data_IF_263576534514
#
_entry.id   IF_263576534514
#
_cell.length_a   1.000
_cell.length_b   1.000
_cell.length_c   1.000
_cell.angle_alpha   90.00
_cell.angle_beta   90.00
_cell.angle_gamma   90.00
#
_symmetry.space_group_name_H-M   'P 1'
#
loop_
_entity.id
_entity.type
_entity.pdbx_description
1 polymer ?
#
# COMPACT_ATOMS: atom_id res chain seq x y z
N UNK A 1 -20.35 8.78 0.56
CA UNK A 1 -21.20 8.57 1.48
C UNK A 1 -21.21 9.50 2.59
N UNK A 2 -20.01 10.22 3.40
CA UNK A 2 -19.62 10.52 4.82
C UNK A 2 -19.19 11.87 4.42
N UNK A 3 -19.51 12.59 4.90
CA UNK A 3 -18.30 14.30 4.63
C UNK A 3 -18.03 14.32 6.30
N UNK A 4 -16.65 15.07 6.08
CA UNK A 4 -16.71 15.77 7.39
C UNK A 4 -16.36 16.99 7.58
N UNK A 5 -16.71 18.16 8.36
CA UNK A 5 -16.55 19.15 8.20
C UNK A 5 -17.11 19.35 10.00
N UNK A 6 -16.15 20.11 10.66
CA UNK A 6 -15.59 20.57 11.84
C UNK A 6 -15.68 19.29 13.05
N UNK A 7 -15.05 18.54 12.59
CA UNK A 7 -14.87 17.27 13.38
C UNK A 7 -15.69 16.53 13.43
N UNK A 8 -17.01 16.86 12.91
CA UNK A 8 -18.41 15.93 12.75
C UNK A 8 -18.58 14.91 11.36
N UNK A 9 -19.44 14.15 11.50
CA UNK A 9 -19.74 13.46 10.23
C UNK A 9 -20.79 13.71 9.72
N UNK A 10 -20.74 14.35 8.56
CA UNK A 10 -22.31 14.18 7.60
C UNK A 10 -22.28 13.46 7.08
N UNK A 11 -23.73 13.09 6.86
CA UNK A 11 -24.06 12.20 5.75
C UNK A 11 -24.57 12.65 4.37
N UNK A 12 -23.76 12.60 3.23
CA UNK A 12 -23.76 13.28 2.23
C UNK A 12 -25.33 12.73 1.12
N UNK A 13 -25.35 13.82 0.28
CA UNK A 13 -26.73 12.88 -0.47
C UNK A 13 -27.08 11.37 -0.74
N UNK A 14 -25.61 11.11 -1.15
CA UNK A 14 -25.24 9.45 -1.94
C UNK A 14 -25.61 8.98 -0.91
N UNK A 15 -25.20 9.18 0.49
CA UNK A 15 -24.89 8.60 1.69
C UNK A 15 -26.59 8.49 2.29
N UNK A 16 -27.53 9.61 1.76
CA UNK A 16 -29.36 9.30 2.33
C UNK A 16 -29.76 8.84 1.25
N UNK A 17 -29.52 8.95 0.32
CA UNK A 17 -29.68 7.72 -1.04
C UNK A 17 -29.59 6.53 -0.61
N UNK A 18 -28.43 6.04 -0.32
CA UNK A 18 -27.96 3.94 0.81
C UNK A 18 -28.42 4.50 1.52
N UNK A 19 -29.08 4.73 2.47
CA UNK A 19 -29.90 4.70 4.06
C UNK A 19 -31.48 4.47 3.45
N UNK A 20 -31.73 5.11 2.27
CA UNK A 20 -33.35 4.78 1.70
C UNK A 20 -33.17 3.87 1.49
N UNK A 21 -32.14 3.34 0.14
CA UNK A 21 -32.49 1.99 -0.22
C UNK A 21 -32.21 0.85 0.59
N UNK A 22 -31.36 1.32 1.47
CA UNK A 22 -31.06 0.13 3.10
C UNK A 22 -32.68 0.39 3.43
N UNK A 23 -33.44 1.20 4.33
CA UNK A 23 -34.68 1.16 5.09
C UNK A 23 -35.61 0.20 4.04
N UNK A 24 -35.65 0.29 2.74
CA UNK A 24 -36.80 0.08 2.07
C UNK A 24 -36.92 -1.86 1.75
N UNK A 25 -35.58 -1.79 2.33
CA UNK A 25 -35.75 -3.35 2.42
C UNK A 25 -35.52 -4.19 3.89
N UNK A 26 -35.98 -3.64 4.53
CA UNK A 26 -36.10 -4.18 6.16
C UNK A 26 -37.31 -3.73 6.28
N UNK A 27 -38.72 -5.37 6.77
CA UNK A 27 -39.39 -5.11 7.34
C UNK A 27 -39.82 -4.39 8.46
N UNK A 28 -41.42 -3.60 8.39
CA UNK A 28 -41.63 -2.74 9.08
C UNK A 28 -41.75 -2.80 10.55
N UNK A 29 -42.23 -3.88 10.81
CA UNK A 29 -42.15 -4.29 12.13
C UNK A 29 -40.49 -4.70 12.85
N UNK A 30 -39.75 -4.82 12.28
CA UNK A 30 -38.46 -5.17 12.17
C UNK A 30 -37.24 -3.24 12.50
N UNK A 31 -38.10 -2.73 11.85
CA UNK A 31 -37.76 -1.08 12.23
C UNK A 31 -37.71 -0.74 13.44
N UNK A 32 -39.24 -0.81 13.40
CA UNK A 32 -40.01 -0.74 14.74
C UNK A 32 -39.32 -1.53 16.30
N UNK A 33 -39.10 -2.48 16.14
CA UNK A 33 -38.46 -3.18 16.81
C UNK A 33 -36.77 -2.45 17.36
N UNK A 34 -36.46 -2.04 16.38
CA UNK A 34 -34.86 -1.31 16.54
C UNK A 34 -34.92 -0.55 17.30
N UNK A 35 -35.91 0.93 16.82
CA UNK A 35 -35.92 1.91 17.32
C UNK A 35 -36.45 1.97 19.23
N UNK A 36 -37.38 0.75 19.21
CA UNK A 36 -37.98 0.43 20.44
C UNK A 36 -36.51 -0.20 21.16
N UNK A 37 -35.74 -1.02 21.07
CA UNK A 37 -34.78 -1.43 21.30
C UNK A 37 -33.50 -0.04 21.79
N UNK A 38 -33.56 0.42 20.74
CA UNK A 38 -32.19 2.11 21.10
C UNK A 38 -32.95 2.32 21.73
N UNK A 39 -34.22 2.74 22.00
CA UNK A 39 -35.00 3.33 23.25
C UNK A 39 -34.68 3.01 24.74
N UNK A 40 -34.75 1.40 24.46
CA UNK A 40 -34.39 0.70 25.92
C UNK A 40 -32.86 0.81 26.45
N UNK A 41 -32.16 1.17 26.02
CA UNK A 41 -30.24 1.14 25.93
C UNK A 41 -29.76 0.03 26.09
N UNK A 42 -30.57 -1.41 25.74
CA UNK A 42 -29.61 -2.52 25.83
C UNK A 42 -31.03 -3.31 25.06
N UNK A 43 -29.94 -4.57 24.41
CA UNK A 43 -30.52 -5.57 23.37
C UNK A 43 -30.58 -7.24 24.00
N UNK A 44 -31.42 -7.62 24.10
CA UNK A 44 -31.07 -9.16 24.51
C UNK A 44 -31.02 -9.90 23.44
N UNK A 45 -30.54 -11.45 23.65
CA UNK A 45 -30.60 -12.48 22.53
C UNK A 45 -31.70 -12.55 22.02
N UNK A 46 -33.21 -12.25 22.02
CA UNK A 46 -34.16 -11.85 21.11
C UNK A 46 -34.38 -11.16 20.56
N UNK A 47 -33.51 -9.82 20.67
CA UNK A 47 -33.83 -8.26 19.77
C UNK A 47 -32.94 -8.63 18.80
N UNK A 48 -31.74 -9.63 18.73
CA UNK A 48 -30.45 -9.64 17.61
C UNK A 48 -31.16 -10.79 17.03
N UNK A 49 -31.77 -11.74 17.51
CA UNK A 49 -32.49 -12.31 16.47
C UNK A 49 -33.57 -11.85 15.38
N UNK A 50 -34.62 -11.38 15.89
CA UNK A 50 -35.65 -9.99 15.19
C UNK A 50 -34.86 -8.97 14.40
N UNK A 51 -33.24 -8.48 14.83
CA UNK A 51 -32.77 -7.66 14.05
C UNK A 51 -31.76 -8.34 13.16
N UNK A 52 -31.84 -9.49 13.00
CA UNK A 52 -30.96 -10.35 11.87
C UNK A 52 -30.84 -9.56 10.02
N UNK A 53 -32.24 -9.11 10.07
CA UNK A 53 -32.42 -8.40 8.52
C UNK A 53 -31.50 -7.09 8.40
N UNK A 54 -31.37 -6.43 9.87
CA UNK A 54 -30.44 -5.17 9.41
C UNK A 54 -29.11 -5.65 9.67
N UNK A 55 -28.42 -6.59 9.92
CA UNK A 55 -27.26 -7.34 9.88
C UNK A 55 -26.47 -6.32 7.71
N UNK A 56 -25.13 -6.06 8.09
CA UNK A 56 -24.47 -5.85 6.97
C UNK A 56 -24.13 -6.65 6.00
N UNK A 57 -24.23 -8.05 6.58
CA UNK A 57 -23.93 -9.26 5.95
C UNK A 57 -25.22 -9.67 5.39
N UNK A 58 -26.54 -9.09 5.21
CA UNK A 58 -27.67 -9.81 5.01
C UNK A 58 -28.31 -8.75 3.48
N UNK A 59 -27.04 -8.38 2.69
CA UNK A 59 -27.54 -7.89 0.80
C UNK A 59 -27.84 -9.17 0.13
N UNK A 60 -28.76 -8.71 -0.39
CA UNK A 60 -29.63 -9.45 -1.36
C UNK A 60 -29.66 -8.92 -2.80
N UNK A 61 -29.29 -10.24 -3.27
CA UNK A 61 -29.23 -9.34 -5.00
C UNK A 61 -30.66 -9.17 -5.28
N UNK A 62 -30.55 -8.11 -6.14
CA UNK A 62 -32.26 -7.57 -6.43
C UNK A 62 -32.82 -6.80 -5.71
N UNK A 63 -32.31 -6.38 -4.61
CA UNK A 63 -32.72 -4.63 -3.60
C UNK A 63 -32.53 -3.94 -4.25
N UNK A 64 -32.76 -2.87 -4.00
CA UNK A 64 -32.75 -1.30 -3.76
C UNK A 64 -31.22 -1.33 -3.53
N UNK A 65 -31.00 -1.60 -2.35
CA UNK A 65 -29.82 -1.54 -1.55
C UNK A 65 -28.25 -1.97 -2.43
N UNK A 66 -28.74 -3.29 -3.10
CA UNK A 66 -28.28 -3.93 -3.94
C UNK A 66 -27.70 -3.19 -5.55
N UNK A 67 -29.09 -2.68 -6.17
CA UNK A 67 -28.24 -2.02 -7.20
C UNK A 67 -28.22 -0.84 -7.06
N UNK A 68 -28.13 -0.19 -5.51
CA UNK A 68 -27.56 1.25 -5.33
C UNK A 68 -25.91 0.60 -5.47
N UNK A 69 -25.78 -0.10 -3.98
CA UNK A 69 -24.45 -0.24 -4.41
C UNK A 69 -23.85 -1.06 -5.34
N UNK A 70 -24.12 -1.51 -6.10
CA UNK A 70 -23.75 -2.22 -7.43
C UNK A 70 -23.57 -1.13 -8.30
N UNK A 71 -24.26 -0.42 -8.92
CA UNK A 71 -24.42 1.14 -9.25
C UNK A 71 -22.89 2.03 -8.91
N UNK A 72 -22.85 2.20 -7.57
CA UNK A 72 -21.97 3.21 -6.53
C UNK A 72 -20.54 2.36 -7.01
N UNK A 73 -20.69 1.26 -7.07
CA UNK A 73 -18.99 0.44 -7.47
C UNK A 73 -18.39 0.22 -9.35
N UNK A 74 -19.67 0.02 -9.79
CA UNK A 74 -19.83 0.39 -11.29
C UNK A 74 -19.47 1.60 -12.07
N UNK A 75 -20.42 2.39 -11.59
CA UNK A 75 -20.48 3.99 -12.40
C UNK A 75 -18.45 4.87 -12.01
N UNK A 76 -18.32 5.44 -13.04
CA UNK A 76 -17.60 6.29 -13.22
C UNK A 76 -17.89 7.75 -11.77
N UNK A 77 -16.58 7.71 -11.39
CA UNK A 77 -16.49 9.03 -10.51
C UNK A 77 -17.12 10.34 -10.54
N UNK A 78 -17.61 11.01 -9.99
CA UNK A 78 -17.63 12.38 -9.47
C UNK A 78 -17.29 12.95 -11.34
N UNK A 79 -15.71 12.83 -11.06
CA UNK A 79 -14.80 13.82 -11.67
C UNK A 79 -14.99 12.64 -13.65
N UNK A 80 -15.38 11.75 -13.82
CA UNK A 80 -15.92 11.02 -14.74
C UNK A 80 -14.26 10.00 -15.12
N UNK A 81 -13.60 9.83 -13.41
CA UNK A 81 -12.68 8.84 -13.73
C UNK A 81 -13.23 7.07 -13.43
N UNK A 82 -12.37 6.65 -14.83
CA UNK A 82 -13.46 4.53 -14.84
C UNK A 82 -12.41 4.08 -14.00
N UNK A 83 -11.12 4.44 -13.48
CA UNK A 83 -10.13 3.28 -13.25
C UNK A 83 -10.74 2.66 -11.91
N UNK A 84 -11.75 2.77 -11.15
CA UNK A 84 -12.42 1.66 -9.87
C UNK A 84 -13.22 0.37 -10.90
N UNK A 85 -13.91 1.03 -12.04
CA UNK A 85 -14.21 -0.15 -12.45
C UNK A 85 -13.50 -0.81 -13.60
N UNK A 86 -12.70 -0.36 -14.12
CA UNK A 86 -11.34 -0.66 -14.91
C UNK A 86 -10.40 -1.91 -13.48
N UNK A 87 -10.62 -1.11 -12.31
CA UNK A 87 -9.56 -2.19 -11.33
C UNK A 87 -10.30 -3.57 -11.57
N UNK A 88 -11.55 -3.34 -11.22
CA UNK A 88 -12.68 -3.97 -10.78
C UNK A 88 -12.77 -5.43 -12.03
N UNK A 89 -12.79 -4.77 -13.03
CA UNK A 89 -12.49 -5.72 -14.19
C UNK A 89 -11.10 -6.23 -14.12
N UNK A 90 -10.38 -6.02 -14.47
CA UNK A 90 -8.75 -6.70 -14.28
C UNK A 90 -8.75 -7.69 -13.12
N UNK A 91 -9.56 -7.04 -11.86
CA UNK A 91 -9.37 -8.19 -10.81
C UNK A 91 -10.17 -9.27 -11.09
N UNK A 92 -11.28 -9.11 -11.30
CA UNK A 92 -12.21 -10.21 -12.06
C UNK A 92 -11.83 -11.20 -12.61
N UNK A 93 -10.85 -10.66 -13.80
CA UNK A 93 -10.11 -11.20 -15.27
C UNK A 93 -8.90 -12.27 -14.45
N UNK A 94 -8.34 -11.60 -13.36
CA UNK A 94 -7.12 -12.49 -12.76
C UNK A 94 -7.83 -13.61 -11.70
N UNK A 95 -8.64 -13.22 -11.07
CA UNK A 95 -9.48 -14.29 -10.53
C UNK A 95 -10.37 -15.58 -11.48
N UNK A 96 -10.70 -15.17 -13.08
CA UNK A 96 -10.58 -16.31 -13.99
C UNK A 96 -9.61 -17.45 -13.87
N UNK A 97 -8.26 -16.59 -13.89
CA UNK A 97 -6.59 -17.20 -13.93
C UNK A 97 -6.59 -17.79 -12.98
N UNK A 98 -7.13 -18.03 -11.96
CA UNK A 98 -6.88 -18.42 -10.59
C UNK A 98 -5.81 -17.77 -10.35
N UNK A 99 -5.11 -16.29 -10.21
CA UNK A 99 -3.87 -15.75 -9.26
C UNK A 99 -4.69 -15.16 -7.84
N UNK A 100 -3.49 -15.49 -7.38
CA UNK A 100 -3.94 -15.33 -5.93
C UNK A 100 -4.02 -13.90 -5.46
N UNK A 101 -5.78 -13.75 -4.31
CA UNK A 101 -5.60 -12.57 -4.24
C UNK A 101 -4.42 -11.00 -4.07
N UNK A 102 -3.43 -11.93 -3.25
CA UNK A 102 -2.33 -11.13 -2.79
C UNK A 102 -1.25 -11.26 -4.01
N UNK A 103 -1.06 -11.57 -4.88
CA UNK A 103 -0.14 -11.63 -6.56
C UNK A 103 -0.89 -10.85 -7.49
N UNK A 104 -2.07 -10.06 -7.06
CA UNK A 104 -2.86 -9.61 -7.99
C UNK A 104 -1.76 -8.19 -8.56
N UNK A 105 -1.42 -7.41 -7.61
CA UNK A 105 -0.49 -6.36 -8.09
C UNK A 105 1.09 -6.82 -8.97
N UNK A 106 1.17 -7.88 -8.63
CA UNK A 106 2.37 -8.53 -9.02
C UNK A 106 1.96 -8.25 -10.85
N UNK A 107 1.08 -9.45 -10.96
CA UNK A 107 0.16 -9.79 -12.08
C UNK A 107 0.37 -8.52 -13.37
N UNK A 108 -0.47 -7.56 -12.43
CA UNK A 108 -1.06 -6.69 -12.79
C UNK A 108 0.45 -5.55 -13.36
N UNK A 109 1.58 -5.52 -12.59
CA UNK A 109 2.33 -5.10 -12.87
C UNK A 109 3.59 -6.10 -14.39
N UNK A 110 3.43 -7.13 -14.26
CA UNK A 110 4.16 -8.10 -15.09
C UNK A 110 3.50 -8.17 -16.51
N UNK A 111 1.56 -7.89 -16.53
CA UNK A 111 1.14 -7.53 -18.01
C UNK A 111 1.16 -6.38 -18.44
N UNK A 112 1.08 -4.79 -17.32
CA UNK A 112 1.49 -3.79 -17.67
C UNK A 112 2.20 -3.82 -19.68
N UNK A 113 0.98 -3.38 -19.95
CA UNK A 113 1.55 -2.32 -21.38
C UNK A 113 0.91 -1.13 -21.65
N UNK A 114 1.64 -0.45 -22.86
CA UNK A 114 1.71 1.27 -22.66
C UNK A 114 -0.25 1.07 -23.29
N UNK A 115 -0.55 0.79 -23.98
CA UNK A 115 -1.89 0.39 -24.68
C UNK A 115 -2.89 0.13 -23.93
N UNK A 116 -2.47 -0.49 -22.36
CA UNK A 116 -3.53 -1.06 -21.75
C UNK A 116 -4.43 0.21 -20.93
N UNK A 117 -5.53 -0.92 -19.84
CA UNK A 117 -6.34 0.11 -19.35
C UNK A 117 -5.65 0.98 -18.31
N UNK A 118 -6.13 2.29 -17.82
CA UNK A 118 -5.38 2.97 -17.44
C UNK A 118 -5.37 2.41 -15.80
N UNK A 119 -6.91 1.82 -15.37
CA UNK A 119 -6.29 1.32 -13.90
C UNK A 119 -5.03 0.03 -13.83
N UNK A 120 -4.73 -0.36 -15.12
CA UNK A 120 -3.43 -0.97 -14.99
C UNK A 120 -2.11 -0.08 -14.97
N UNK A 121 -2.23 1.12 -15.61
CA UNK A 121 -1.00 1.50 -15.18
C UNK A 121 -1.01 1.99 -13.47
N UNK A 122 -2.42 1.98 -12.96
CA UNK A 122 -2.94 2.26 -11.60
C UNK A 122 -1.82 1.43 -11.04
N UNK A 123 -2.22 0.36 -11.09
CA UNK A 123 -1.51 -1.28 -10.80
C UNK A 123 0.24 -1.23 -10.74
N UNK A 124 0.45 -0.70 -11.66
CA UNK A 124 1.55 -0.86 -12.17
C UNK A 124 2.64 0.43 -11.35
N UNK A 125 2.36 1.53 -11.21
CA UNK A 125 2.19 2.63 -10.48
C UNK A 125 2.51 1.77 -8.73
N UNK A 126 1.75 1.55 -8.17
CA UNK A 126 1.21 1.13 -6.99
C UNK A 126 2.38 0.01 -6.30
N UNK A 127 2.46 -1.00 -7.10
CA UNK A 127 3.50 -2.07 -7.40
C UNK A 127 4.86 -1.83 -7.09
N UNK A 128 5.56 -0.74 -8.33
CA UNK A 128 6.41 -0.03 -7.54
C UNK A 128 6.68 0.67 -6.59
N UNK A 129 5.77 1.56 -6.71
CA UNK A 129 5.25 2.37 -4.89
C UNK A 129 5.77 1.45 -3.51
N UNK A 130 4.84 0.22 -3.41
CA UNK A 130 5.17 -0.58 -2.00
C UNK A 130 6.56 -0.92 -2.49
N UNK A 131 7.48 -1.85 -3.72
CA UNK A 131 8.58 -2.10 -3.47
C UNK A 131 9.73 -0.91 -3.26
N UNK A 132 9.32 0.09 -3.84
CA UNK A 132 10.29 1.54 -2.94
C UNK A 132 10.28 1.19 -1.37
N UNK A 133 9.20 1.37 -0.76
CA UNK A 133 8.53 1.75 0.10
C UNK A 133 9.17 0.59 1.44
N UNK A 134 8.71 -0.62 0.61
CA UNK A 134 9.76 -2.26 1.26
C UNK A 134 11.11 -2.02 1.12
N UNK A 135 11.65 -1.35 0.08
CA UNK A 135 13.47 -1.25 0.07
C UNK A 135 13.59 -0.42 1.52
N UNK A 136 13.12 0.59 1.29
CA UNK A 136 13.57 1.54 2.48
C UNK A 136 13.55 1.23 3.71
N UNK A 137 12.02 0.31 4.26
CA UNK A 137 11.90 -0.20 5.25
C UNK A 137 12.93 -1.43 5.39
N UNK A 138 13.43 -1.76 4.57
CA UNK A 138 14.31 -2.97 4.59
C UNK A 138 15.87 -2.47 4.35
N UNK A 139 16.34 -1.12 4.70
CA UNK A 139 17.42 -0.42 4.86
C UNK A 139 17.10 -0.11 6.34
N UNK A 140 15.88 0.13 7.14
CA UNK A 140 15.11 0.92 7.94
C UNK A 140 15.55 -0.23 8.97
N UNK A 141 15.09 -1.35 8.87
CA UNK A 141 15.23 -2.33 9.58
C UNK A 141 16.78 -2.79 10.11
N UNK A 142 17.79 -2.11 9.08
CA UNK A 142 19.32 -2.81 9.25
C UNK A 142 19.14 -1.78 10.30
N UNK A 143 19.12 -0.38 10.48
CA UNK A 143 19.34 0.21 11.15
C UNK A 143 18.99 -0.22 12.68
N UNK A 144 17.41 -0.34 12.87
CA UNK A 144 17.33 -0.27 13.91
C UNK A 144 17.90 -1.92 14.32
N UNK A 145 18.24 -2.69 14.07
CA UNK A 145 18.83 -3.60 14.25
C UNK A 145 20.40 -3.89 14.81
N UNK A 146 20.97 -2.89 14.21
CA UNK A 146 22.29 -2.21 14.17
C UNK A 146 22.38 -1.48 15.82
N UNK A 147 21.53 -0.58 16.06
CA UNK A 147 21.20 0.07 17.12
C UNK A 147 20.69 -0.81 18.13
N UNK A 148 20.16 -1.83 18.03
CA UNK A 148 19.78 -2.88 19.11
C UNK A 148 21.41 -3.14 19.85
N UNK A 149 22.45 -3.89 18.39
CA UNK A 149 23.45 -4.30 19.02
C UNK A 149 24.51 -3.45 19.32
N UNK A 150 24.53 -2.00 19.49
CA UNK A 150 25.20 -1.02 19.70
C UNK A 150 24.67 0.16 20.29
N UNK A 151 23.95 -0.02 21.34
CA UNK A 151 23.19 0.93 22.05
C UNK A 151 24.01 2.17 22.40
N UNK A 152 23.42 3.29 22.55
CA UNK A 152 24.32 4.57 23.00
C UNK A 152 25.77 5.05 22.00
N UNK A 153 25.61 4.42 20.47
CA UNK A 153 26.65 4.84 19.57
C UNK A 153 26.83 6.22 19.44
N UNK A 154 27.74 6.59 19.19
CA UNK A 154 27.92 8.26 18.60
C UNK A 154 27.56 7.84 17.23
N UNK A 155 26.42 9.12 16.54
CA UNK A 155 25.77 8.70 15.23
C UNK A 155 26.90 8.18 14.00
N UNK A 156 27.78 9.02 13.83
CA UNK A 156 28.70 9.04 13.02
C UNK A 156 29.60 7.71 13.25
N UNK A 157 29.75 7.06 14.16
CA UNK A 157 30.37 5.93 14.07
C UNK A 157 29.11 4.38 14.08
N UNK A 158 28.00 5.04 14.59
CA UNK A 158 26.95 4.30 13.65
C UNK A 158 26.46 4.19 12.37
N UNK A 159 26.46 5.28 11.99
CA UNK A 159 26.30 4.97 10.43
C UNK A 159 27.58 4.14 9.27
N UNK A 160 28.15 4.21 10.56
CA UNK A 160 29.92 3.82 9.76
C UNK A 160 29.82 2.63 9.69
N UNK A 161 29.48 1.91 10.83
CA UNK A 161 28.92 -0.34 11.13
C UNK A 161 28.00 -0.38 10.02
N UNK A 162 26.80 0.57 10.18
CA UNK A 162 25.68 -0.26 9.69
C UNK A 162 26.10 0.38 7.64
N UNK A 163 26.89 1.03 7.28
CA UNK A 163 27.47 0.84 6.03
C UNK A 163 28.09 0.04 5.71
N UNK A 164 28.92 -0.26 6.76
CA UNK A 164 30.04 -1.65 6.85
C UNK A 164 29.79 -2.71 6.47
N UNK A 165 28.15 -3.07 7.72
CA UNK A 165 27.24 -4.54 7.44
C UNK A 165 26.69 -4.34 5.88
N UNK A 166 26.22 -3.48 5.09
CA UNK A 166 25.67 -3.39 3.59
C UNK A 166 26.64 -3.74 3.22
N UNK A 167 28.09 -3.45 3.43
CA UNK A 167 29.13 -3.60 1.93
C UNK A 167 29.23 -5.13 2.35
N UNK A 168 29.90 -5.34 3.49
CA UNK A 168 30.31 -6.64 3.86
C UNK A 168 29.34 -8.00 3.45
N UNK A 169 27.73 -7.44 3.43
CA UNK A 169 27.05 -8.59 3.02
C UNK A 169 27.02 -8.92 1.26
N UNK A 170 28.30 -8.47 0.56
CA UNK A 170 28.36 -8.97 -0.71
C UNK A 170 29.87 -9.58 -0.95
N UNK A 171 29.59 -10.76 -1.51
CA UNK A 171 30.62 -11.19 -1.34
C UNK A 171 31.89 -10.81 -1.87
N UNK A 172 31.69 -9.66 -3.09
CA UNK A 172 32.91 -8.94 -3.78
C UNK A 172 32.79 -7.83 -3.14
N UNK A 173 34.03 -7.25 -3.38
CA UNK A 173 34.35 -5.84 -2.76
C UNK A 173 33.70 -4.35 -4.05
N UNK A 174 32.97 -3.73 -3.46
CA UNK A 174 31.79 -3.13 -4.10
C UNK A 174 32.42 -1.43 -3.97
N UNK A 175 33.56 -1.61 -2.83
CA UNK A 175 33.97 -0.11 -2.29
C UNK A 175 34.28 0.66 -3.13
N UNK A 176 34.46 0.52 -4.13
CA UNK A 176 35.10 1.51 -5.05
C UNK A 176 34.47 1.86 -6.26
N UNK A 177 33.19 1.22 -6.34
CA UNK A 177 32.09 1.61 -6.95
C UNK A 177 31.50 2.43 -6.63
N UNK A 178 30.81 3.33 -7.96
CA UNK A 178 29.58 4.56 -7.64
C UNK A 178 28.29 3.61 -8.16
N UNK A 179 26.90 4.29 -7.65
CA UNK A 179 25.34 3.83 -7.74
C UNK A 179 25.74 4.08 -9.67
N UNK A 180 26.33 4.50 -10.13
CA UNK A 180 25.89 5.04 -11.29
C UNK A 180 27.04 3.56 -12.18
N UNK A 181 28.41 3.07 -11.52
CA UNK A 181 28.56 2.23 -12.02
C UNK A 181 27.76 0.92 -11.66
N UNK A 182 27.35 0.34 -10.76
CA UNK A 182 26.39 -0.79 -10.31
C UNK A 182 25.52 -1.14 -11.06
N UNK A 183 24.71 0.54 -12.03
CA UNK A 183 23.57 0.27 -12.61
C UNK A 183 23.16 -0.78 -13.78
N UNK A 184 24.95 -0.66 -14.89
CA UNK A 184 24.71 -1.46 -15.92
C UNK A 184 24.52 -2.87 -15.30
N UNK A 185 25.15 -3.39 -14.18
CA UNK A 185 25.56 -4.40 -13.67
C UNK A 185 24.12 -5.24 -13.44
N UNK A 186 23.20 -4.38 -13.25
CA UNK A 186 21.81 -5.09 -12.71
C UNK A 186 20.69 -4.47 -13.85
N UNK A 187 20.98 -4.04 -15.29
CA UNK A 187 20.12 -4.07 -15.90
C UNK A 187 18.68 -4.64 -16.58
N UNK A 188 19.20 -5.98 -16.59
CA UNK A 188 18.65 -7.36 -17.04
C UNK A 188 18.03 -7.95 -15.84
N UNK A 189 18.11 -7.48 -14.72
CA UNK A 189 17.68 -8.13 -13.29
C UNK A 189 15.77 -7.06 -13.45
N UNK A 190 15.03 -8.58 -12.97
CA UNK A 190 13.07 -8.22 -13.72
C UNK A 190 13.34 -7.94 -11.72
N UNK A 191 11.91 -6.68 -11.60
CA UNK A 191 12.23 -6.33 -10.42
C UNK A 191 11.11 -7.20 -9.70
N UNK A 192 9.83 -7.57 -10.04
CA UNK A 192 9.39 -8.97 -9.04
C UNK A 192 10.53 -9.90 -8.88
N UNK A 193 11.53 -10.41 -9.42
CA UNK A 193 12.40 -11.42 -8.66
C UNK A 193 13.09 -10.50 -7.91
N UNK A 194 13.65 -9.22 -8.13
CA UNK A 194 14.51 -8.71 -7.10
C UNK A 194 13.56 -8.52 -6.01
N UNK A 195 12.24 -8.41 -5.73
CA UNK A 195 11.62 -8.14 -4.59
C UNK A 195 11.52 -9.62 -3.96
N UNK A 196 11.08 -10.38 -4.29
CA UNK A 196 10.70 -11.90 -4.11
C UNK A 196 12.31 -12.10 -3.18
N UNK A 197 13.50 -11.92 -4.04
CA UNK A 197 14.39 -12.34 -2.89
C UNK A 197 14.73 -11.54 -1.82
N UNK A 198 14.62 -10.07 -1.90
CA UNK A 198 14.58 -9.35 -0.54
C UNK A 198 13.54 -10.18 0.31
N UNK A 199 12.64 -10.33 -0.17
CA UNK A 199 11.15 -10.83 0.57
C UNK A 199 11.69 -12.18 1.41
N UNK A 200 12.32 -12.80 0.80
CA UNK A 200 13.50 -14.01 1.38
C UNK A 200 14.50 -13.51 2.43
N UNK A 201 15.21 -12.73 2.36
CA UNK A 201 16.00 -12.49 2.93
C UNK A 201 15.51 -11.33 4.26
N UNK A 202 14.75 -11.25 4.35
CA UNK A 202 13.16 -10.45 5.38
C UNK A 202 12.84 -12.28 6.11
N UNK A 203 12.42 -13.18 5.31
CA UNK A 203 11.75 -13.61 6.25
C UNK A 203 12.99 -14.97 6.76
N UNK A 204 14.17 -15.02 6.24
CA UNK A 204 15.14 -15.56 7.06
C UNK A 204 15.96 -14.71 7.92
N UNK A 205 15.62 -14.08 7.76
CA UNK A 205 15.97 -12.50 9.10
C UNK A 205 17.34 -12.17 8.99
N UNK A 206 18.17 -12.01 7.45
CA UNK A 206 19.25 -11.90 7.30
C UNK A 206 19.22 -9.76 6.75
N UNK A 207 19.16 -9.31 7.83
CA UNK A 207 18.97 -7.55 7.65
C UNK A 207 19.66 -7.06 6.77
N UNK A 208 21.26 -7.18 6.76
CA UNK A 208 22.63 -6.89 6.13
C UNK A 208 21.95 -7.07 4.48
N UNK A 209 21.56 -8.51 4.36
CA UNK A 209 21.25 -9.26 2.96
C UNK A 209 20.09 -8.06 2.48
N UNK A 210 19.33 -8.30 3.12
CA UNK A 210 18.07 -7.49 2.69
C UNK A 210 18.21 -6.49 2.94
N UNK A 211 19.02 -5.58 3.22
CA UNK A 211 19.45 -3.90 2.99
C UNK A 211 20.28 -3.53 1.34
N UNK A 212 21.09 -4.80 1.42
CA UNK A 212 22.17 -5.05 0.06
C UNK A 212 20.96 -4.66 -1.39
N UNK A 213 20.34 -5.80 -1.52
CA UNK A 213 19.26 -6.06 -1.98
C UNK A 213 18.18 -5.36 -2.17
N UNK A 214 17.94 -4.59 -1.28
CA UNK A 214 17.22 -2.94 -0.84
C UNK A 214 17.49 -1.96 -1.98
N UNK A 215 18.82 -1.72 -1.61
CA UNK A 215 19.85 -0.95 -2.34
C UNK A 215 19.62 -1.33 -4.02
N UNK A 216 19.94 -2.38 -4.41
CA UNK A 216 20.13 -2.56 -5.49
C UNK A 216 18.48 -2.24 -6.31
N UNK A 217 18.03 -3.28 -5.57
CA UNK A 217 16.30 -3.04 -6.22
C UNK A 217 15.89 -1.43 -6.16
N UNK A 218 16.58 -0.46 -5.39
CA UNK A 218 16.04 1.15 -5.43
C UNK A 218 16.93 1.46 -6.46
N UNK A 219 17.79 0.95 -7.07
CA UNK A 219 18.99 1.24 -7.94
C UNK A 219 18.08 1.10 -9.30
N UNK A 220 17.64 -0.12 -9.63
CA UNK A 220 16.67 -0.31 -10.23
C UNK A 220 15.75 -0.16 -10.60
N UNK A 221 14.86 0.59 -10.27
CA UNK A 221 13.38 0.94 -9.52
C UNK A 221 13.52 2.63 -9.94
N UNK A 222 15.19 3.13 -9.67
CA UNK A 222 14.99 4.57 -10.48
C UNK A 222 15.55 4.92 -11.85
N UNK A 223 16.28 3.37 -12.43
CA UNK A 223 16.54 3.19 -13.67
C UNK A 223 15.47 3.19 -14.80
N UNK A 224 14.24 2.49 -13.83
CA UNK A 224 13.09 2.08 -14.76
C UNK A 224 11.86 3.37 -14.54
N UNK A 225 12.26 4.13 -13.76
CA UNK A 225 11.29 5.46 -13.27
C UNK A 225 11.62 6.49 -14.30
N UNK A 226 12.89 7.18 -13.77
CA UNK A 226 13.37 8.10 -14.17
C UNK A 226 13.73 8.32 -15.38
N UNK A 227 13.69 7.41 -16.30
CA UNK A 227 13.27 7.91 -18.06
C UNK A 227 12.38 8.26 -18.28
N UNK A 228 10.97 7.72 -17.35
CA UNK A 228 9.75 8.33 -18.02
C UNK A 228 9.13 8.41 -16.96
N UNK A 229 9.89 9.64 -15.96
CA UNK A 229 9.17 10.36 -15.02
C UNK A 229 7.82 12.07 -15.28
N UNK A 230 7.50 12.09 -16.51
CA UNK A 230 6.79 12.96 -16.84
C UNK A 230 5.83 12.06 -16.77
N UNK A 231 5.35 10.92 -17.31
CA UNK A 231 4.31 9.59 -17.27
C UNK A 231 3.71 9.79 -15.68
N UNK A 232 4.53 9.16 -14.78
CA UNK A 232 4.53 8.78 -13.48
C UNK A 232 3.56 10.20 -12.81
N UNK A 233 4.66 11.35 -12.97
CA UNK A 233 3.71 12.74 -12.35
C UNK A 233 2.42 13.16 -12.76
N UNK A 234 2.55 12.67 -14.43
CA UNK A 234 1.08 13.49 -14.68
C UNK A 234 0.23 11.68 -14.36
N UNK A 235 0.17 11.03 -14.07
CA UNK A 235 -0.61 10.38 -13.55
C UNK A 235 -0.98 10.42 -11.86
N UNK A 236 0.15 10.78 -11.40
CA UNK A 236 -0.06 11.01 -10.00
C UNK A 236 -0.92 13.19 -9.68
N UNK A 237 -0.54 13.72 -10.72
CA UNK A 237 -1.13 15.00 -10.95
C UNK A 237 -2.63 14.62 -10.76
N UNK A 238 -3.00 14.27 -11.94
CA UNK A 238 -4.58 13.82 -12.49
C UNK A 238 -5.14 12.84 -11.18
N UNK A 239 -4.61 11.94 -10.41
CA UNK A 239 -4.99 11.18 -9.41
C UNK A 239 -4.80 11.60 -8.21
N UNK A 240 -4.36 12.62 -7.90
CA UNK A 240 -3.90 13.33 -6.75
C UNK A 240 -3.32 12.59 -6.10
N UNK A 241 -2.66 11.04 -6.24
CA UNK A 241 -1.85 10.04 -5.59
C UNK A 241 -0.50 10.77 -4.97
N UNK A 242 0.06 11.80 -5.53
CA UNK A 242 1.19 12.46 -4.94
C UNK A 242 0.60 13.30 -3.28
N UNK A 243 -0.25 13.44 -3.02
CA UNK A 243 -0.88 14.00 -1.88
C UNK A 243 -1.27 12.79 -0.90
N UNK A 244 -1.34 11.73 -1.06
CA UNK A 244 -1.50 10.44 -0.50
C UNK A 244 0.03 9.76 0.22
N UNK A 245 0.79 9.70 -1.16
CA UNK A 245 2.07 8.48 -1.44
C UNK A 245 3.12 9.58 -1.43
N UNK A 246 3.22 10.58 -1.89
CA UNK A 246 4.41 11.45 -2.22
C UNK A 246 4.95 11.63 -3.82
N UNK A 247 5.36 11.64 -4.47
CA UNK A 247 5.88 11.89 -5.72
C UNK A 247 7.38 10.71 -5.58
N UNK A 248 6.91 9.53 -6.65
CA UNK A 248 7.61 8.62 -7.13
C UNK A 248 9.10 8.89 -7.05
N UNK A 249 8.81 9.79 -8.18
CA UNK A 249 9.95 10.15 -8.72
C UNK A 249 11.38 11.28 -8.39
N UNK A 250 10.60 11.58 -7.30
CA UNK A 250 11.25 12.64 -5.83
C UNK A 250 12.37 12.05 -5.07
N UNK A 251 10.92 10.97 -4.65
CA UNK A 251 11.01 9.74 -3.28
C UNK A 251 13.11 9.07 -4.08
N UNK A 252 12.62 8.90 -5.27
CA UNK A 252 13.88 8.17 -5.57
C UNK A 252 14.59 9.20 -6.04
N UNK A 253 14.71 10.29 -6.65
CA UNK A 253 16.29 11.24 -6.87
C UNK A 253 16.50 11.81 -5.44
N UNK A 254 15.70 11.75 -4.01
CA UNK A 254 16.03 12.09 -3.00
C UNK A 254 16.86 11.05 -2.28
N UNK A 255 16.64 9.77 -2.76
CA UNK A 255 17.58 7.92 -2.70
C UNK A 255 19.00 7.46 -2.99
N UNK A 256 18.61 7.96 -4.79
CA UNK A 256 19.38 7.53 -5.80
C UNK A 256 20.16 8.28 -6.17
N UNK A 257 19.29 9.25 -7.32
CA UNK A 257 19.67 10.65 -7.71
C UNK A 257 20.74 11.28 -7.40
N UNK A 258 20.68 11.88 -5.83
CA UNK A 258 21.67 12.58 -5.58
C UNK A 258 23.07 11.82 -4.89
N UNK A 259 22.97 10.78 -5.53
CA UNK A 259 24.08 9.93 -4.64
C UNK A 259 24.60 9.34 -5.78
N UNK A 260 23.75 9.26 -6.69
CA UNK A 260 24.53 8.25 -8.45
C UNK A 260 26.13 8.33 -8.36
N UNK A 261 26.50 9.41 -8.36
CA UNK A 261 28.39 9.98 -8.76
C UNK A 261 28.79 9.54 -7.35
N UNK A 262 28.28 9.26 -5.96
CA UNK A 262 29.49 9.23 -5.20
C UNK A 262 29.87 7.82 -4.94
N UNK A 263 30.95 7.73 -4.35
CA UNK A 263 31.37 6.19 -3.91
C UNK A 263 30.60 5.61 -3.47
N UNK A 264 30.27 4.55 -3.58
CA UNK A 264 29.32 3.47 -2.99
C UNK A 264 28.97 3.46 -1.64
N UNK A 265 30.33 3.55 -0.49
CA UNK A 265 30.35 3.74 0.45
C UNK A 265 29.61 5.18 1.32
N UNK A 266 30.47 6.30 0.59
CA UNK A 266 29.34 7.51 0.70
C UNK A 266 28.28 7.55 0.52
N UNK A 267 27.58 7.53 -0.37
CA UNK A 267 25.95 7.29 -1.31
C UNK A 267 25.26 6.35 -0.03
N UNK A 268 25.56 4.98 0.65
CA UNK A 268 24.53 4.32 1.60
C UNK A 268 25.02 5.14 2.57
N UNK A 269 25.98 5.77 3.41
CA UNK A 269 26.05 6.60 4.40
C UNK A 269 25.08 7.12 4.61
N UNK A 270 24.65 8.08 3.06
CA UNK A 270 24.10 9.72 3.36
C UNK A 270 22.46 8.82 2.70
N UNK A 271 22.33 7.52 2.23
CA UNK A 271 21.05 7.01 1.97
C UNK A 271 20.55 6.34 3.83
N UNK A 272 21.30 5.89 4.38
CA UNK A 272 21.14 5.79 6.19
C UNK A 272 21.08 7.06 6.89
N UNK A 273 21.43 8.40 6.55
CA UNK A 273 20.86 9.24 6.98
C UNK A 273 19.99 9.92 6.85
N UNK A 274 19.38 9.98 5.67
CA UNK A 274 18.35 10.25 4.56
C UNK A 274 17.02 9.06 5.19
N UNK A 275 17.23 8.19 5.70
CA UNK A 275 16.20 7.34 5.99
C UNK A 275 15.74 7.98 7.69
N UNK A 276 17.00 7.79 8.24
CA UNK A 276 16.89 8.79 9.73
C UNK A 276 15.90 9.67 9.61
N UNK A 277 16.60 10.78 9.38
CA UNK A 277 15.93 11.83 9.30
C UNK A 277 14.26 11.81 9.08
N UNK A 278 14.41 11.02 8.05
CA UNK A 278 12.66 11.28 7.45
C UNK A 278 11.63 10.14 8.64
N UNK A 279 12.20 9.32 8.75
CA UNK A 279 11.24 8.69 9.90
C UNK A 279 11.52 9.46 11.66
N UNK A 280 12.36 9.88 11.45
CA UNK A 280 12.41 11.41 12.56
C UNK A 280 11.30 12.65 12.45
N UNK A 281 11.34 13.03 11.19
CA UNK A 281 10.13 13.87 10.78
C UNK A 281 8.89 13.19 10.66
N UNK A 282 8.32 12.17 10.08
CA UNK A 282 7.33 11.38 10.07
C UNK A 282 6.56 11.55 11.65
N UNK A 283 7.70 10.38 12.45
CA UNK A 283 7.14 9.99 13.88
C UNK A 283 6.75 11.74 14.24
N UNK A 284 7.68 12.37 14.65
CA UNK A 284 6.90 13.69 15.16
C UNK A 284 6.20 14.61 14.96
N UNK A 285 5.92 14.30 13.63
CA UNK A 285 4.54 14.68 12.75
C UNK A 285 3.64 14.06 13.17
N UNK A 286 3.29 12.61 13.48
CA UNK A 286 2.26 12.18 13.73
C UNK A 286 1.98 12.15 15.19
N UNK A 287 3.08 11.97 15.99
CA UNK A 287 3.07 12.12 17.73
C UNK A 287 2.31 13.89 17.86
N UNK A 288 2.16 14.57 16.97
CA UNK A 288 1.95 16.60 17.71
C UNK A 288 0.39 15.76 17.69
N UNK A 289 -0.31 14.71 17.25
CA UNK A 289 -1.66 14.39 17.24
C UNK A 289 -2.07 13.08 17.96
N UNK A 290 -0.84 12.54 19.28
CA UNK A 290 -1.46 11.62 19.91
C UNK A 290 -0.85 11.57 20.95
N UNK A 291 -0.68 10.32 21.58
CA UNK A 291 -0.23 10.08 23.31
C UNK A 291 0.97 9.30 22.97
N UNK A 292 0.70 8.82 22.02
CA UNK A 292 1.71 7.14 21.50
C UNK A 292 2.73 8.08 20.70
N UNK A 293 4.10 7.46 21.67
CA UNK A 293 5.55 7.29 21.09
C UNK A 293 5.55 6.72 19.67
N UNK A 294 5.78 6.76 18.67
CA UNK A 294 5.88 6.21 17.72
C UNK A 294 7.54 5.93 16.86
N UNK A 295 8.31 6.85 17.67
CA UNK A 295 10.06 6.75 17.17
C UNK A 295 10.76 5.26 17.17
N UNK A 296 11.37 4.70 16.58
CA UNK A 296 11.53 3.47 16.97
C UNK A 296 13.00 3.66 17.09
N UNK A 297 13.71 4.57 17.12
CA UNK A 297 14.69 5.10 17.82
C UNK A 297 14.92 6.22 17.60
N UNK A 298 15.87 6.99 19.09
CA UNK A 298 16.16 8.02 19.35
C UNK A 298 17.55 8.29 19.30
N UNK A 299 17.79 10.08 19.24
CA UNK A 299 18.86 10.40 19.04
C UNK A 299 19.49 11.54 20.52
N UNK A 300 20.32 10.73 21.28
CA UNK A 300 20.15 12.13 22.55
C UNK A 300 21.96 12.21 22.82
N UNK A 301 21.90 13.37 22.76
CA UNK A 301 23.79 13.62 23.04
C UNK A 301 24.94 13.40 21.80
N UNK A 302 24.09 13.41 20.64
CA UNK A 302 24.74 12.74 19.80
C UNK A 302 24.59 11.40 19.34
N UNK A 303 23.93 10.05 20.45
CA UNK A 303 24.38 9.16 20.12
C UNK A 303 22.58 8.45 20.07
N UNK A 304 23.07 7.56 19.22
CA UNK A 304 21.63 6.64 18.85
C UNK A 304 21.47 5.60 20.31
N UNK A 305 20.21 5.61 20.19
CA UNK A 305 19.51 4.31 21.39
C UNK A 305 18.16 3.48 20.63
N UNK A 306 18.09 2.50 20.82
CA UNK A 306 16.76 1.58 19.95
C UNK A 306 15.86 2.00 20.58
N UNK A 307 14.35 1.88 20.01
CA UNK A 307 13.04 1.96 21.13
C UNK A 307 12.33 0.55 20.77
N UNK A 308 12.52 0.56 19.61
CA UNK A 308 11.59 -0.82 18.95
C UNK A 308 12.49 -1.40 17.65
N UNK A 309 12.61 -2.79 17.16
CA UNK A 309 12.81 -3.66 16.14
C UNK A 309 11.28 -3.51 15.56
N UNK A 310 11.43 -3.35 14.39
CA UNK A 310 10.12 -3.06 13.03
C UNK A 310 11.32 -3.73 11.73
N UNK A 311 9.89 -5.03 11.62
CA UNK A 311 10.87 -5.58 10.01
C UNK A 311 10.15 -4.79 9.05
N UNK A 312 10.52 -5.18 8.01
CA UNK A 312 9.45 -4.46 6.37
C UNK A 312 8.51 -5.14 6.32
N UNK A 313 6.87 -4.03 6.07
CA UNK A 313 5.86 -4.97 5.55
C UNK A 313 5.43 -4.49 4.67
N UNK A 314 4.83 -5.04 3.52
CA UNK A 314 3.92 -4.79 2.10
C UNK A 314 2.71 -3.57 3.41
N UNK A 315 2.14 -2.83 2.43
CA UNK A 315 0.78 -2.00 2.81
C UNK A 315 -0.36 -3.08 2.25
N UNK A 316 -1.36 -2.88 2.72
CA UNK A 316 -2.04 -3.92 2.86
C UNK A 316 -3.60 -2.82 1.49
N UNK A 317 -3.40 -3.41 0.17
CA UNK A 317 -4.30 -2.54 -0.56
C UNK A 317 -5.74 -2.74 -0.58
N UNK A 318 -6.03 -3.46 0.68
CA UNK A 318 -7.05 -4.01 0.67
C UNK A 318 -8.18 -4.60 -0.50
N UNK A 319 -7.12 -5.62 -0.92
CA UNK A 319 -8.00 -6.47 -2.03
C UNK A 319 -8.99 -7.15 -1.90
N UNK A 320 -8.57 -7.57 -0.62
CA UNK A 320 -9.35 -8.71 0.21
C UNK A 320 -11.12 -8.14 0.64
N UNK A 321 -10.62 -6.56 1.09
CA UNK A 321 -12.14 -5.88 1.28
C UNK A 321 -12.78 -5.82 -0.15
N UNK A 322 -12.13 -5.52 -1.20
CA UNK A 322 -12.83 -5.57 -2.63
C UNK A 322 -13.37 -7.26 -3.27
N UNK A 323 -12.74 -7.79 -2.71
CA UNK A 323 -13.00 -9.53 -2.90
C UNK A 323 -14.43 -9.86 -2.15
N UNK A 324 -14.04 -9.17 -0.73
CA UNK A 324 -15.33 -9.72 -0.25
C UNK A 324 -16.44 -9.20 -0.46
N UNK A 325 -15.82 -7.14 -0.96
CA UNK A 325 -17.64 -6.77 -1.57
C UNK A 325 -18.40 -7.30 -2.77
N UNK A 326 -17.18 -7.98 -4.00
CA UNK A 326 -17.48 -8.31 -4.85
C UNK A 326 -18.17 -9.46 -4.67
N UNK A 327 -17.58 -10.55 -3.62
CA UNK A 327 -18.47 -11.43 -3.14
C UNK A 327 -19.96 -11.43 -2.60
N UNK A 328 -20.20 -9.93 -1.86
CA UNK A 328 -21.47 -9.33 -1.61
C UNK A 328 -22.61 -8.92 -2.26
N UNK A 329 -22.00 -8.71 -3.85
CA UNK A 329 -22.99 -8.23 -4.68
C UNK A 329 -22.92 -9.13 -5.91
N UNK A 330 -22.65 -10.38 -5.42
CA UNK A 330 -22.77 -11.65 -5.86
C UNK A 330 -22.07 -11.62 -7.99
N UNK A 331 -20.46 -11.08 -7.80
CA UNK A 331 -19.88 -11.21 -8.76
C UNK A 331 -18.96 -12.60 -9.01
N UNK A 332 -18.66 -12.69 -7.10
CA UNK A 332 -18.00 -14.09 -7.05
C UNK A 332 -18.75 -14.91 -6.42
N UNK A 333 -18.65 -16.09 -6.52
CA UNK A 333 -19.54 -17.59 -5.70
C UNK A 333 -18.11 -18.44 -5.55
N UNK A 334 -18.02 -19.05 -4.18
CA UNK A 334 -16.99 -20.03 -3.43
C UNK A 334 -15.50 -19.78 -4.72
N UNK A 335 -15.38 -18.81 -5.31
CA UNK A 335 -13.79 -18.01 -5.49
C UNK A 335 -13.85 -18.36 -6.91
N UNK A 336 -15.35 -18.30 -7.46
CA UNK A 336 -15.50 -18.36 -9.01
C UNK A 336 -16.53 -17.25 -9.77
N UNK A 337 -16.49 -16.95 -10.35
CA UNK A 337 -16.98 -15.94 -11.13
C UNK A 337 -18.37 -16.12 -11.72
N UNK A 338 -19.20 -15.35 -10.92
CA UNK A 338 -20.31 -15.83 -11.35
C UNK A 338 -21.16 -15.44 -12.64
N UNK A 339 -22.29 -15.63 -13.49
CA UNK A 339 -23.18 -14.82 -14.26
C UNK A 339 -22.87 -13.68 -14.62
N UNK A 340 -23.27 -12.85 -13.62
CA UNK A 340 -23.33 -11.09 -13.58
C UNK A 340 -21.99 -10.54 -13.85
N UNK A 341 -20.89 -11.46 -13.22
CA UNK A 341 -19.36 -10.87 -13.78
C UNK A 341 -18.63 -11.53 -14.69
N UNK A 342 -19.25 -12.35 -15.39
CA UNK A 342 -18.68 -12.63 -16.68
C UNK A 342 -19.78 -11.89 -17.69
N UNK A 343 -20.64 -11.17 -17.72
CA UNK A 343 -21.56 -10.40 -18.02
C UNK A 343 -21.07 -9.10 -18.16
N UNK A 344 -20.41 -8.74 -16.81
CA UNK A 344 -19.92 -7.23 -16.53
C UNK A 344 -18.32 -7.76 -17.68
N UNK A 345 -17.66 -8.57 -17.56
CA UNK A 345 -16.29 -8.36 -18.08
C UNK A 345 -16.71 -8.07 -19.63
N UNK A 346 -17.45 -9.32 -20.02
CA UNK A 346 -17.87 -9.05 -22.20
C UNK A 346 -18.49 -7.69 -22.15
N UNK A 347 -19.40 -7.05 -21.72
CA UNK A 347 -19.65 -5.78 -21.85
C UNK A 347 -19.07 -4.68 -21.40
N UNK A 348 -17.93 -4.97 -20.71
CA UNK A 348 -16.95 -3.62 -20.05
C UNK A 348 -17.16 -2.73 -21.46
N UNK A 349 -16.97 -2.61 -22.98
CA UNK A 349 -16.63 -1.43 -24.05
C UNK A 349 -17.65 -0.40 -23.77
#
# INVERSE_FOLDING_TARGET
LVTVKDNWFYTSSKGKELAHAFCENIPEDVRKHYIDAICKGKLSEEDLKVLRPIGINQLKKGTSEWHYLNTLMIQPDINGSTLRRESIKLFLEAISTKCAINDFPKLQYEQYTANGLEAQFGWHYYYLCETIHYCIESIFWLILETAGENNYLAINRFIDIATKKILEANNNDISTYTIESVSPLITNYNIPIMQDELVDKTKTNQPAEAALKALLLLIKCYDTIIPQKEKFEAFEKRTHLSILLGNISQTLECYIGINRKLPIKKAIANIITTIMNQHTIVACRKMGNSTLDLRKFMIEDGCIFLVEIRKPQFTNPRIQTLYNFLTNLHYLRDGQLTETANNFIKNYE
#
